data_IF_089974004347
#
_entry.id   IF_089974004347
#
_cell.length_a   1.000
_cell.length_b   1.000
_cell.length_c   1.000
_cell.angle_alpha   90.00
_cell.angle_beta   90.00
_cell.angle_gamma   90.00
#
_symmetry.space_group_name_H-M   'P 1'
#
loop_
_entity.id
_entity.type
_entity.pdbx_description
1 polymer ?
#
# COMPACT_ATOMS: atom_id res chain seq x y z
N UNK A 1 -10.24 6.07 19.31
CA UNK A 1 -8.89 5.84 18.96
C UNK A 1 -8.59 7.44 18.50
N UNK A 2 -7.43 8.29 18.89
CA UNK A 2 -6.70 9.63 18.33
C UNK A 2 -6.06 9.27 16.94
N UNK A 3 -5.72 8.27 16.64
CA UNK A 3 -4.65 8.02 15.94
C UNK A 3 -4.42 8.72 14.30
N UNK A 4 -4.52 9.21 13.76
CA UNK A 4 -4.73 9.54 12.09
C UNK A 4 -4.18 8.13 11.04
N UNK A 5 -4.72 8.11 10.35
CA UNK A 5 -4.51 6.77 9.19
C UNK A 5 -4.30 7.45 8.06
N UNK A 6 -3.02 7.09 7.03
CA UNK A 6 -3.10 7.05 6.10
C UNK A 6 -2.56 5.74 5.12
N UNK A 7 -4.05 5.86 3.91
CA UNK A 7 -3.87 4.63 3.81
C UNK A 7 -3.49 4.44 1.53
N UNK A 8 -2.24 3.83 1.49
CA UNK A 8 -1.70 4.04 0.35
C UNK A 8 -3.12 2.64 -0.52
N UNK A 9 -3.64 3.24 -1.74
CA UNK A 9 -4.23 1.90 -1.95
C UNK A 9 -3.98 2.43 -4.06
N UNK A 10 -3.35 1.26 -4.77
CA UNK A 10 -2.79 0.70 -6.26
C UNK A 10 -4.32 -0.03 -6.70
N UNK A 11 -4.30 -0.20 -7.94
CA UNK A 11 -4.75 -0.67 -8.76
C UNK A 11 -4.73 -2.35 -8.29
N UNK A 12 -5.67 -3.19 -7.84
CA UNK A 12 -5.21 -4.51 -7.10
C UNK A 12 -4.77 -5.79 -7.97
N UNK A 13 -4.92 -5.60 -9.47
CA UNK A 13 -4.36 -6.40 -10.21
C UNK A 13 -2.69 -6.35 -10.41
N UNK A 14 -2.48 -4.70 -10.62
CA UNK A 14 -0.87 -4.43 -10.34
C UNK A 14 -0.38 -4.73 -9.21
N UNK A 15 -0.92 -4.84 -7.88
CA UNK A 15 -0.50 -4.91 -6.73
C UNK A 15 -0.09 -6.04 -6.32
N UNK A 16 -1.10 -7.08 -7.36
CA UNK A 16 -1.26 -8.71 -7.14
C UNK A 16 0.15 -9.23 -7.72
N UNK A 17 0.42 -8.15 -8.81
CA UNK A 17 1.49 -9.13 -9.71
C UNK A 17 3.11 -8.71 -9.34
N UNK A 18 2.72 -6.95 -8.56
CA UNK A 18 4.50 -6.40 -7.87
C UNK A 18 4.50 -7.74 -6.23
N UNK A 19 3.29 -7.72 -5.79
CA UNK A 19 3.73 -8.97 -4.83
C UNK A 19 4.34 -10.14 -5.01
N UNK A 20 3.94 -10.78 -6.29
CA UNK A 20 4.09 -12.22 -6.95
C UNK A 20 5.82 -11.62 -7.39
N UNK A 21 6.03 -10.85 -8.36
CA UNK A 21 7.07 -10.58 -8.62
C UNK A 21 8.33 -10.15 -7.16
N UNK A 22 7.95 -9.61 -5.68
CA UNK A 22 8.84 -9.33 -4.89
C UNK A 22 8.72 -10.67 -4.43
N UNK A 23 7.85 -11.75 -4.06
CA UNK A 23 8.62 -13.06 -3.40
C UNK A 23 8.98 -13.83 -4.55
N UNK A 24 9.31 -13.94 -5.71
CA UNK A 24 10.40 -14.11 -7.10
C UNK A 24 11.67 -14.12 -6.13
N UNK A 25 11.81 -12.48 -6.09
CA UNK A 25 12.76 -11.94 -6.12
C UNK A 25 13.46 -12.18 -4.82
N UNK A 26 13.08 -12.64 -4.11
CA UNK A 26 13.22 -13.06 -2.47
C UNK A 26 13.91 -14.30 -2.46
N UNK A 27 13.49 -15.29 -3.43
CA UNK A 27 13.54 -16.52 -3.84
C UNK A 27 12.39 -17.34 -2.81
N UNK A 28 11.40 -16.97 -3.02
CA UNK A 28 10.64 -17.39 -1.77
C UNK A 28 9.30 -18.25 -2.89
N UNK A 29 9.17 -17.85 -4.28
CA UNK A 29 8.79 -18.37 -5.09
C UNK A 29 9.25 -18.82 -6.07
N UNK A 30 9.31 -19.83 -7.00
CA UNK A 30 10.35 -20.12 -8.20
C UNK A 30 9.84 -19.79 -9.75
N UNK A 31 10.67 -19.30 -10.25
CA UNK A 31 10.13 -18.76 -11.81
C UNK A 31 9.91 -19.69 -12.83
N UNK A 32 9.56 -20.83 -12.70
CA UNK A 32 9.09 -22.01 -13.34
C UNK A 32 7.35 -21.81 -13.51
N UNK A 33 6.80 -21.02 -12.81
CA UNK A 33 5.43 -21.02 -12.13
C UNK A 33 5.03 -20.06 -13.50
N UNK A 34 3.58 -20.06 -14.01
CA UNK A 34 2.96 -19.37 -14.36
C UNK A 34 2.13 -18.24 -13.60
N UNK A 35 2.11 -16.80 -13.61
CA UNK A 35 1.36 -15.93 -12.84
C UNK A 35 0.25 -16.34 -12.82
N UNK A 36 -0.47 -16.39 -14.09
CA UNK A 36 -2.15 -16.74 -14.02
C UNK A 36 -2.14 -18.01 -13.19
N UNK A 37 -1.51 -19.07 -13.07
CA UNK A 37 -1.55 -20.56 -12.30
C UNK A 37 -1.37 -19.68 -11.06
N UNK A 38 -0.59 -18.86 -11.06
CA UNK A 38 -0.38 -18.64 -9.02
C UNK A 38 -1.48 -17.74 -8.48
N UNK A 39 -1.80 -16.21 -9.40
CA UNK A 39 -2.86 -15.71 -9.00
C UNK A 39 -4.22 -16.20 -9.35
N UNK A 40 -4.72 -17.19 -10.22
CA UNK A 40 -6.14 -17.24 -10.51
C UNK A 40 -5.85 -18.70 -10.53
N UNK A 41 -4.95 -19.53 -10.93
CA UNK A 41 -5.38 -21.09 -11.22
C UNK A 41 -4.97 -21.99 -10.55
N UNK A 42 -4.63 -23.40 -10.56
CA UNK A 42 -4.40 -24.76 -9.98
C UNK A 42 -3.48 -24.46 -8.95
N UNK A 43 -2.66 -23.24 -9.16
CA UNK A 43 -1.26 -23.17 -8.51
C UNK A 43 -1.24 -22.05 -7.14
N UNK A 44 -2.76 -21.75 -7.21
CA UNK A 44 -3.22 -20.32 -6.66
C UNK A 44 -2.86 -20.90 -5.17
N UNK A 45 -2.51 -21.86 -4.21
CA UNK A 45 -2.87 -22.43 -3.23
C UNK A 45 -1.03 -22.28 -2.54
N UNK A 46 0.02 -22.15 -3.69
CA UNK A 46 1.39 -21.90 -3.35
C UNK A 46 1.34 -20.64 -2.49
N UNK A 47 0.77 -18.97 -3.40
CA UNK A 47 0.75 -18.07 -2.64
C UNK A 47 -0.23 -17.26 -1.98
N UNK A 48 -1.46 -18.27 -1.73
CA UNK A 48 -2.62 -18.00 -0.49
C UNK A 48 -2.63 -18.19 0.53
N UNK A 49 -1.61 -18.76 0.99
CA UNK A 49 -0.84 -18.06 2.83
C UNK A 49 -0.19 -16.85 2.84
N UNK A 50 0.33 -15.74 1.28
CA UNK A 50 0.89 -14.76 1.71
C UNK A 50 -0.66 -13.73 1.97
N UNK A 51 -1.70 -14.40 1.16
CA UNK A 51 -2.65 -13.46 0.71
C UNK A 51 -3.28 -12.43 0.34
N UNK A 52 -1.85 -12.85 -1.17
CA UNK A 52 -1.87 -12.04 -2.02
C UNK A 52 -3.03 -10.89 -2.65
N UNK A 53 -4.04 -11.94 -3.72
CA UNK A 53 -5.34 -11.73 -3.68
C UNK A 53 -6.55 -10.85 -2.66
N UNK A 54 -6.19 -11.54 -1.72
CA UNK A 54 -7.21 -10.90 0.02
C UNK A 54 -6.51 -9.05 0.08
N UNK A 55 -5.52 -9.29 -0.26
CA UNK A 55 -4.77 -7.80 -0.11
C UNK A 55 -5.09 -6.74 -1.09
N UNK A 56 -6.17 -7.08 -1.87
CA UNK A 56 -6.62 -6.36 -3.02
C UNK A 56 -7.81 -6.50 -2.75
N UNK A 57 -8.54 -6.75 -2.00
CA UNK A 57 -10.00 -6.74 -1.46
C UNK A 57 -10.39 -5.75 -0.48
N UNK A 58 -9.98 -4.18 -0.86
CA UNK A 58 -10.03 -3.25 -0.18
C UNK A 58 -11.58 -2.70 0.56
N UNK A 59 -12.81 -3.18 -0.25
CA UNK A 59 -13.57 -2.85 0.79
C UNK A 59 -13.83 -3.65 1.94
N UNK A 60 -13.65 -4.89 2.06
CA UNK A 60 -13.36 -5.75 3.17
C UNK A 60 -12.78 -4.85 4.34
N UNK A 61 -11.30 -4.56 4.19
CA UNK A 61 -10.16 -4.20 4.91
C UNK A 61 -10.57 -2.61 5.35
N UNK A 62 -11.03 -2.22 4.50
CA UNK A 62 -11.14 -0.84 4.94
C UNK A 62 -12.45 -0.70 5.65
N UNK A 63 -13.54 -1.47 5.41
CA UNK A 63 -14.75 -1.43 6.54
C UNK A 63 -14.27 -1.71 7.55
N UNK A 64 -13.28 -2.73 7.81
CA UNK A 64 -12.97 -3.19 9.64
C UNK A 64 -12.46 -2.13 10.35
N UNK A 65 -12.04 -0.53 9.50
CA UNK A 65 -11.12 0.17 10.16
C UNK A 65 -12.59 0.99 10.76
N UNK A 66 -13.35 1.36 9.02
CA UNK A 66 -14.45 2.37 9.22
C UNK A 66 -15.12 1.89 10.78
N UNK A 67 -15.53 0.64 11.05
CA UNK A 67 -16.43 0.30 12.73
C UNK A 67 -15.34 0.69 13.53
N UNK A 68 -13.97 1.23 13.57
CA UNK A 68 -13.56 2.39 15.11
C UNK A 68 -12.88 3.97 14.57
N UNK A 69 -12.87 4.09 13.48
CA UNK A 69 -12.10 5.57 13.05
C UNK A 69 -12.94 6.16 12.55
N UNK A 70 -13.56 7.67 12.85
CA UNK A 70 -13.96 8.63 12.28
C UNK A 70 -13.51 8.34 10.93
N UNK A 71 -14.23 8.97 9.73
CA UNK A 71 -13.71 9.10 8.16
C UNK A 71 -12.55 10.13 8.50
N UNK A 72 -12.88 11.34 8.84
CA UNK A 72 -11.59 12.57 8.96
C UNK A 72 -10.29 12.15 9.40
N UNK A 73 -10.53 10.99 10.42
CA UNK A 73 -8.51 10.28 10.42
C UNK A 73 -8.57 9.38 9.90
N UNK A 74 -9.26 9.35 8.73
CA UNK A 74 -8.52 8.53 7.32
C UNK A 74 -7.82 9.16 6.76
N UNK A 75 -7.04 9.27 5.92
CA UNK A 75 -6.60 9.48 4.38
C UNK A 75 -6.24 8.71 3.23
N UNK A 76 -7.37 8.22 2.56
CA UNK A 76 -6.93 7.30 1.55
C UNK A 76 -5.91 7.74 0.32
N UNK A 77 -5.16 7.88 -0.24
CA UNK A 77 -4.70 7.76 -1.37
C UNK A 77 -4.44 6.70 -2.20
N UNK A 78 -4.62 6.74 -4.15
CA UNK A 78 -4.33 6.28 -4.89
C UNK A 78 -2.96 6.28 -5.68
N UNK A 79 -2.26 5.23 -5.45
CA UNK A 79 -0.69 5.39 -6.03
C UNK A 79 -0.70 5.74 -7.15
N UNK A 80 -1.36 5.40 -8.63
CA UNK A 80 -1.35 5.70 -9.92
C UNK A 80 -1.17 7.47 -9.71
N UNK A 81 -2.35 8.13 -8.95
CA UNK A 81 -3.36 9.05 -9.13
C UNK A 81 -2.36 10.16 -8.33
N UNK A 82 -2.33 9.69 -6.55
CA UNK A 82 -1.66 10.89 -5.89
C UNK A 82 0.22 10.53 -5.96
N UNK A 83 0.16 9.66 -5.97
CA UNK A 83 1.67 9.24 -6.00
C UNK A 83 2.52 9.64 -7.00
N UNK A 84 2.61 8.39 -8.19
CA UNK A 84 3.19 8.56 -9.26
C UNK A 84 2.89 9.55 -9.88
N UNK A 85 1.67 10.46 -10.09
CA UNK A 85 1.31 11.93 -11.10
C UNK A 85 1.73 13.00 -10.22
N UNK A 86 1.07 12.55 -9.03
CA UNK A 86 0.99 13.90 -8.37
C UNK A 86 1.48 14.43 -7.05
N UNK A 87 2.86 13.87 -6.75
CA UNK A 87 3.34 13.19 -5.56
C UNK A 87 3.40 14.64 -4.64
N UNK A 88 3.68 15.62 -5.59
CA UNK A 88 3.88 17.50 -4.45
C UNK A 88 2.72 17.81 -4.23
N UNK A 89 1.36 17.59 -4.48
CA UNK A 89 0.05 17.77 -4.09
C UNK A 89 -0.32 16.58 -2.89
N UNK A 90 0.07 15.25 -3.24
CA UNK A 90 -0.03 14.28 -2.28
C UNK A 90 0.08 14.54 -0.87
N UNK A 91 2.20 15.27 -1.03
CA UNK A 91 2.67 15.47 -0.16
C UNK A 91 1.86 17.00 1.11
N UNK A 92 1.36 17.66 -0.21
CA UNK A 92 0.34 18.75 1.18
C UNK A 92 -0.72 18.47 1.49
N UNK A 93 -1.50 17.57 0.78
CA UNK A 93 -2.53 16.57 1.04
C UNK A 93 -2.34 15.97 2.67
N UNK A 94 -1.10 15.24 2.84
CA UNK A 94 -1.19 14.41 3.57
C UNK A 94 -0.39 15.83 5.07
N UNK A 95 0.26 16.38 4.56
CA UNK A 95 0.93 17.84 6.10
C UNK A 95 -0.29 18.57 6.32
N UNK A 96 -1.64 18.68 5.31
CA UNK A 96 -2.62 19.40 5.96
C UNK A 96 -3.68 18.20 7.09
N UNK A 97 -3.80 16.71 6.17
CA UNK A 97 -4.30 15.96 7.12
C UNK A 97 -3.73 15.92 8.80
N UNK A 98 -2.28 15.61 8.48
CA UNK A 98 -1.40 15.20 9.77
C UNK A 98 -1.39 17.23 10.59
N UNK A 99 -1.85 18.33 10.19
CA UNK A 99 -1.83 19.50 10.62
C UNK A 99 -0.41 19.80 11.04
N UNK A 100 0.50 19.51 10.26
CA UNK A 100 2.04 19.47 9.67
C UNK A 100 1.85 20.99 8.67
N UNK A 101 3.09 22.02 9.05
CA UNK A 101 3.36 23.04 8.07
C UNK A 101 3.95 22.39 7.00
N UNK A 102 3.23 22.97 5.50
CA UNK A 102 3.88 21.97 4.62
C UNK A 102 5.22 22.85 4.02
N UNK A 103 5.42 23.82 4.61
CA UNK A 103 6.45 25.09 4.32
C UNK A 103 7.83 24.03 4.47
N UNK A 104 7.64 23.07 5.93
CA UNK A 104 8.60 22.19 6.03
C UNK A 104 9.00 21.02 4.94
N UNK A 105 7.80 20.29 3.76
CA UNK A 105 8.15 19.78 2.84
C UNK A 105 9.63 20.28 1.91
N UNK A 106 9.85 21.77 1.61
CA UNK A 106 11.15 22.52 0.89
C UNK A 106 12.82 21.63 1.29
N UNK A 107 12.24 20.95 2.86
CA UNK A 107 13.72 20.52 3.49
C UNK A 107 13.83 19.12 2.60
N UNK A 108 14.82 18.79 1.64
CA UNK A 108 14.80 17.54 0.82
C UNK A 108 15.20 16.52 2.04
N UNK A 109 15.50 16.39 2.81
CA UNK A 109 15.37 15.17 4.22
C UNK A 109 14.33 14.63 4.43
N UNK A 110 13.28 15.65 4.58
CA UNK A 110 11.64 15.66 5.17
C UNK A 110 11.19 14.84 3.84
N UNK A 111 11.58 15.49 3.23
CA UNK A 111 10.57 14.94 1.45
C UNK A 111 11.41 13.97 1.15
N UNK A 112 12.48 13.40 1.51
CA UNK A 112 12.90 11.95 1.02
C UNK A 112 12.29 10.75 2.27
N UNK A 113 11.93 11.48 3.25
CA UNK A 113 11.23 10.88 4.79
C UNK A 113 10.33 10.31 4.52
N UNK A 114 9.09 11.10 3.94
CA UNK A 114 7.62 11.40 3.50
C UNK A 114 7.67 10.21 2.28
N UNK A 115 8.41 10.09 1.65
CA UNK A 115 8.29 9.50 0.19
C UNK A 115 8.98 7.86 0.57
N UNK A 116 9.70 8.00 1.64
CA UNK A 116 10.25 6.34 1.87
C UNK A 116 8.98 6.30 2.91
N UNK A 117 8.61 7.03 3.82
CA UNK A 117 7.34 6.39 4.64
C UNK A 117 6.18 6.05 3.43
N UNK A 118 5.90 6.71 2.32
CA UNK A 118 4.83 6.43 1.63
C UNK A 118 5.19 5.19 1.07
N UNK A 119 6.56 4.94 0.52
CA UNK A 119 7.18 3.35 0.03
C UNK A 119 7.06 2.58 1.42
N UNK A 120 7.84 2.65 2.09
CA UNK A 120 7.43 1.89 3.40
C UNK A 120 6.07 1.15 3.45
N UNK A 121 4.86 2.13 3.56
CA UNK A 121 3.76 2.07 3.56
C UNK A 121 3.23 1.02 2.65
N UNK A 122 3.64 1.45 1.57
CA UNK A 122 3.30 0.42 0.34
C UNK A 122 4.04 -1.21 0.48
N UNK A 123 5.36 -1.00 1.37
CA UNK A 123 6.12 -2.63 1.58
C UNK A 123 4.92 -3.09 2.88
N UNK A 124 4.85 -2.36 4.02
CA UNK A 124 4.73 -2.72 5.38
C UNK A 124 2.90 -3.37 5.35
N UNK A 125 2.16 -2.82 4.59
CA UNK A 125 0.85 -3.46 3.71
C UNK A 125 0.99 -4.69 3.12
N UNK A 126 2.38 -5.22 2.69
CA UNK A 126 2.54 -6.61 3.12
C UNK A 126 2.86 -7.25 4.38
N UNK A 127 1.31 -8.54 4.84
CA UNK A 127 1.49 -8.73 6.00
C UNK A 127 2.81 -9.32 6.57
N UNK A 128 3.55 -8.67 7.47
CA UNK A 128 4.30 -9.54 7.71
C UNK A 128 3.05 -10.10 9.34
N UNK A 129 3.05 -11.78 8.87
CA UNK A 129 2.37 -12.61 9.74
C UNK A 129 2.94 -13.79 9.97
N UNK A 130 3.85 -14.20 10.71
CA UNK A 130 4.49 -15.35 11.46
C UNK A 130 3.32 -17.08 11.10
#
# INVERSE_FOLDING_TARGET
PEAKLIIVLRNPVERAIAAVNHFIKNGVIFVNDDLDELLVGDQQSLVERYGIIDMGRYYRQLQAYYDYFDPKQMLILVFEEDIAQNSDDSLKKVCEFLDIDSSLILVKSIRKSIKALVHQLLVIWEPVFH
#
